data_IF_044183533890
#
_entry.id   IF_044183533890
#
_cell.length_a   1.000
_cell.length_b   1.000
_cell.length_c   1.000
_cell.angle_alpha   90.00
_cell.angle_beta   90.00
_cell.angle_gamma   90.00
#
_symmetry.space_group_name_H-M   'P 1'
#
loop_
_entity.id
_entity.type
_entity.pdbx_description
1 polymer ?
#
# COMPACT_ATOMS: atom_id res chain seq x y z
N UNK A 1 -20.48 -9.01 -9.48
CA UNK A 1 -19.64 -8.95 -8.39
C UNK A 1 -19.48 -7.20 -8.82
N UNK A 2 -19.15 -6.52 -8.16
CA UNK A 2 -19.00 -4.65 -8.09
C UNK A 2 -17.08 -4.86 -8.39
N UNK A 3 -16.57 -3.84 -9.68
CA UNK A 3 -15.48 -3.59 -10.22
C UNK A 3 -14.47 -2.89 -8.69
N UNK A 4 -14.14 -3.44 -8.35
CA UNK A 4 -12.69 -2.81 -6.94
C UNK A 4 -11.57 -2.60 -8.11
N UNK A 5 -11.84 -1.01 -8.18
CA UNK A 5 -10.72 -0.59 -8.87
C UNK A 5 -9.75 -0.16 -8.23
N UNK A 6 -8.53 -0.45 -8.05
CA UNK A 6 -7.03 -0.43 -7.37
C UNK A 6 -6.59 0.90 -7.51
N UNK A 7 -6.01 1.74 -5.95
CA UNK A 7 -6.07 2.77 -5.67
C UNK A 7 -5.00 3.66 -6.63
N UNK A 8 -3.80 2.49 -7.07
CA UNK A 8 -2.74 2.99 -7.84
C UNK A 8 -3.19 3.43 -8.98
N UNK A 9 -4.93 2.95 -10.21
CA UNK A 9 -4.98 3.70 -10.87
C UNK A 9 -5.66 4.71 -10.95
N UNK A 10 -5.97 5.22 -9.74
CA UNK A 10 -6.30 6.69 -9.19
C UNK A 10 -4.99 7.88 -9.67
N UNK A 11 -3.80 7.10 -8.81
CA UNK A 11 -2.34 8.05 -8.75
C UNK A 11 -1.68 8.16 -10.38
N UNK A 12 -2.15 7.36 -11.26
CA UNK A 12 -1.79 7.57 -12.78
C UNK A 12 -2.89 8.38 -13.56
N UNK A 13 -4.08 8.58 -13.23
CA UNK A 13 -5.10 9.18 -13.79
C UNK A 13 -4.71 10.99 -13.56
N UNK A 14 -4.47 11.33 -12.12
CA UNK A 14 -3.82 12.54 -11.67
C UNK A 14 -2.88 12.95 -12.36
N UNK A 15 -1.74 11.96 -12.56
CA UNK A 15 -0.43 11.96 -13.45
C UNK A 15 -0.80 12.56 -15.12
N UNK A 16 -1.80 11.59 -15.41
CA UNK A 16 -2.31 11.93 -16.83
C UNK A 16 -2.62 13.40 -16.74
N UNK A 17 -3.47 12.90 -16.29
CA UNK A 17 -4.46 14.55 -15.89
C UNK A 17 -3.23 15.85 -16.07
N UNK A 18 -2.52 16.03 -15.01
CA UNK A 18 -1.24 17.04 -14.99
C UNK A 18 -0.34 17.31 -16.22
N UNK A 19 -0.15 15.74 -16.78
CA UNK A 19 0.48 16.24 -18.08
C UNK A 19 -0.23 17.02 -18.95
N UNK A 20 -1.69 16.33 -19.30
CA UNK A 20 -2.73 17.02 -20.34
C UNK A 20 -2.70 18.21 -20.02
N UNK A 21 -2.83 19.07 -18.82
CA UNK A 21 -2.73 20.19 -18.24
C UNK A 21 -1.63 21.20 -19.08
N UNK A 22 -0.71 20.41 -18.51
CA UNK A 22 1.14 21.45 -18.61
C UNK A 22 0.84 21.81 -20.29
N UNK A 23 0.92 20.34 -21.25
CA UNK A 23 0.71 20.62 -22.66
C UNK A 23 -0.26 20.86 -23.12
N UNK A 24 -1.46 21.40 -22.27
CA UNK A 24 -2.57 22.75 -22.70
C UNK A 24 -2.10 23.99 -22.57
N UNK A 25 -1.44 24.16 -21.93
CA UNK A 25 -0.92 25.23 -21.54
C UNK A 25 0.42 25.59 -22.39
N UNK A 26 1.09 24.96 -22.63
CA UNK A 26 2.23 24.97 -23.47
C UNK A 26 1.54 25.38 -24.97
N UNK A 27 0.28 24.35 -25.14
CA UNK A 27 0.11 24.74 -26.77
C UNK A 27 -0.37 26.29 -26.83
N UNK A 28 -1.24 27.08 -25.69
CA UNK A 28 -1.49 28.37 -25.77
C UNK A 28 -0.79 29.15 -26.00
N UNK A 29 0.36 28.57 -25.29
CA UNK A 29 1.99 29.71 -25.63
C UNK A 29 2.49 29.78 -26.49
N UNK A 30 2.01 28.81 -27.69
CA UNK A 30 2.92 28.19 -28.75
C UNK A 30 1.83 28.99 -30.11
N UNK A 31 0.72 29.77 -29.63
CA UNK A 31 0.14 30.05 -30.88
C UNK A 31 0.91 31.74 -32.05
N UNK A 32 1.11 30.91 -32.62
CA UNK A 32 2.15 31.34 -34.28
C UNK A 32 2.26 30.40 -35.43
N UNK A 33 2.40 28.98 -35.01
CA UNK A 33 2.83 27.99 -36.20
C UNK A 33 1.71 26.56 -35.91
N UNK A 34 0.72 27.12 -36.35
CA UNK A 34 -0.56 26.13 -36.32
C UNK A 34 -0.25 24.37 -36.80
N UNK A 35 0.81 24.23 -37.56
CA UNK A 35 1.16 23.10 -38.40
C UNK A 35 2.19 22.22 -37.40
N UNK A 36 3.03 23.23 -36.47
CA UNK A 36 3.78 22.70 -35.72
C UNK A 36 3.31 22.02 -34.62
N UNK A 37 2.31 22.66 -33.88
CA UNK A 37 1.34 22.63 -32.91
C UNK A 37 0.26 21.14 -33.04
N UNK A 38 -0.07 20.98 -34.35
CA UNK A 38 -0.90 19.98 -34.72
C UNK A 38 0.02 18.91 -34.38
N UNK A 39 1.05 18.73 -35.37
CA UNK A 39 1.79 17.73 -35.59
C UNK A 39 2.36 17.23 -33.87
N UNK A 40 2.65 18.22 -32.79
CA UNK A 40 3.10 18.09 -31.98
C UNK A 40 2.03 16.96 -31.07
N UNK A 41 0.73 17.79 -31.25
CA UNK A 41 -0.49 17.01 -30.28
C UNK A 41 -0.63 15.50 -31.08
N UNK A 42 -0.65 15.40 -32.57
CA UNK A 42 -0.57 14.30 -32.82
C UNK A 42 0.42 13.07 -32.46
N UNK A 43 1.25 13.47 -32.14
CA UNK A 43 2.73 12.89 -31.63
C UNK A 43 2.34 12.33 -30.38
N UNK A 44 1.83 13.27 -29.54
CA UNK A 44 1.64 13.03 -27.80
C UNK A 44 0.26 12.54 -27.75
N UNK A 45 -0.75 12.09 -28.30
CA UNK A 45 -1.36 11.07 -28.84
C UNK A 45 -1.49 9.88 -28.66
N UNK A 46 -0.18 9.76 -30.38
CA UNK A 46 0.34 8.37 -30.51
C UNK A 46 0.79 8.03 -29.33
N UNK A 47 1.58 8.62 -28.66
CA UNK A 47 3.18 8.11 -27.45
C UNK A 47 1.68 7.76 -26.38
N UNK A 48 0.42 8.41 -26.29
CA UNK A 48 -0.08 8.33 -24.97
C UNK A 48 -0.96 6.75 -25.28
N UNK A 49 -1.60 6.76 -26.34
CA UNK A 49 -1.91 5.30 -27.04
C UNK A 49 -1.17 4.38 -26.62
N UNK A 50 0.00 4.09 -27.12
CA UNK A 50 1.23 2.95 -27.15
C UNK A 50 1.59 2.81 -25.71
N UNK A 51 1.48 4.04 -24.75
CA UNK A 51 1.71 3.54 -23.07
C UNK A 51 0.81 2.99 -23.14
N UNK A 52 -0.28 3.58 -23.17
CA UNK A 52 -1.85 2.64 -22.49
C UNK A 52 -2.08 1.46 -22.84
N UNK A 53 -1.54 1.42 -24.32
CA UNK A 53 -1.65 0.11 -24.82
C UNK A 53 -0.67 -1.04 -23.74
N UNK A 54 0.93 -0.88 -24.09
CA UNK A 54 1.90 -1.27 -23.28
C UNK A 54 1.44 -1.72 -21.50
N UNK A 55 0.51 -0.64 -20.69
CA UNK A 55 0.63 -0.98 -19.22
C UNK A 55 -1.25 -1.47 -19.54
N UNK A 56 -1.66 -1.90 -20.79
CA UNK A 56 -3.19 -2.86 -20.75
C UNK A 56 -2.53 -4.13 -20.92
N UNK A 57 -1.62 -4.41 -21.71
CA UNK A 57 -0.65 -5.50 -21.80
C UNK A 57 -0.10 -6.44 -21.38
N UNK A 58 -0.15 -5.84 -19.75
CA UNK A 58 0.56 -6.68 -18.29
C UNK A 58 0.29 -7.76 -18.73
N UNK A 59 -1.06 -8.51 -19.20
CA UNK A 59 -0.77 -10.14 -19.28
C UNK A 59 -0.04 -11.21 -20.37
N UNK A 60 0.77 -9.76 -20.92
CA UNK A 60 1.61 -10.50 -22.20
C UNK A 60 2.85 -11.12 -21.55
N UNK A 61 3.45 -10.07 -20.33
CA UNK A 61 4.36 -10.39 -19.44
C UNK A 61 4.32 -11.60 -18.34
N UNK A 62 3.10 -11.82 -18.29
CA UNK A 62 3.30 -12.92 -17.32
C UNK A 62 4.10 -14.38 -17.87
N UNK A 63 5.04 -14.62 -18.56
CA UNK A 63 5.17 -16.17 -19.27
C UNK A 63 5.89 -16.90 -18.15
N UNK A 64 5.32 -16.99 -16.83
CA UNK A 64 5.97 -17.80 -16.14
C UNK A 64 5.65 -19.45 -16.27
N UNK A 65 6.19 -20.51 -16.44
CA UNK A 65 6.48 -21.80 -17.32
C UNK A 65 6.00 -22.58 -16.17
N UNK A 66 5.26 -23.61 -16.53
CA UNK A 66 4.23 -24.47 -15.13
C UNK A 66 5.25 -24.63 -14.17
N UNK A 67 6.40 -25.33 -14.63
CA UNK A 67 7.12 -25.02 -13.56
C UNK A 67 7.53 -24.16 -12.22
N UNK A 68 7.56 -22.86 -13.01
CA UNK A 68 7.70 -21.67 -11.94
C UNK A 68 6.34 -21.35 -11.05
N UNK A 69 5.09 -21.77 -12.03
CA UNK A 69 4.20 -21.26 -11.20
C UNK A 69 3.60 -22.52 -10.38
N UNK A 70 4.35 -23.68 -10.27
CA UNK A 70 4.27 -25.10 -9.41
C UNK A 70 4.79 -24.73 -8.13
N UNK A 71 6.38 -24.09 -8.49
CA UNK A 71 6.62 -23.81 -7.60
C UNK A 71 6.56 -22.55 -6.53
N UNK A 72 6.33 -21.71 -7.13
CA UNK A 72 5.25 -20.23 -6.37
C UNK A 72 4.17 -20.98 -5.53
N UNK A 73 3.23 -21.77 -5.97
CA UNK A 73 2.59 -22.78 -5.41
C UNK A 73 3.07 -23.38 -4.40
N UNK A 74 3.78 -24.14 -4.45
CA UNK A 74 4.39 -24.90 -3.74
C UNK A 74 4.86 -23.57 -2.36
N UNK A 75 5.71 -23.08 -2.47
CA UNK A 75 6.43 -21.99 -1.60
C UNK A 75 5.11 -21.39 -0.72
N UNK A 76 4.30 -21.12 -1.37
CA UNK A 76 3.23 -20.33 -0.69
C UNK A 76 2.18 -21.06 0.05
N UNK A 77 2.30 -22.58 -0.25
CA UNK A 77 1.83 -23.71 0.53
C UNK A 77 3.09 -24.07 1.89
N UNK A 78 4.30 -23.79 1.77
CA UNK A 78 4.77 -24.19 2.46
C UNK A 78 4.67 -23.17 4.16
N UNK A 79 4.49 -24.61 5.28
CA UNK A 79 4.10 -23.77 6.41
C UNK A 79 5.49 -23.36 6.92
N UNK A 80 6.45 -24.44 6.49
CA UNK A 80 7.93 -24.35 7.41
C UNK A 80 8.49 -23.02 7.21
N UNK A 81 8.54 -21.93 6.21
CA UNK A 81 8.34 -20.57 5.71
C UNK A 81 8.07 -19.82 5.77
N UNK A 82 8.61 -18.15 5.89
CA UNK A 82 7.71 -17.18 6.16
C UNK A 82 7.84 -15.92 4.63
N UNK A 83 7.22 -15.22 4.45
CA UNK A 83 7.62 -14.88 2.87
C UNK A 83 7.69 -13.28 3.51
N UNK A 84 8.18 -12.29 3.43
CA UNK A 84 8.24 -10.87 3.51
C UNK A 84 8.79 -10.09 2.82
N UNK A 85 8.54 -9.10 2.85
CA UNK A 85 8.82 -7.82 1.91
C UNK A 85 10.61 -7.63 2.62
N UNK A 86 11.67 -7.29 2.33
CA UNK A 86 13.02 -6.63 3.02
C UNK A 86 13.15 -5.25 3.53
N UNK A 87 13.22 -5.08 4.41
CA UNK A 87 13.73 -3.30 4.92
C UNK A 87 14.22 -2.88 3.52
N UNK A 88 14.98 -3.37 2.97
CA UNK A 88 15.79 -2.75 2.22
C UNK A 88 15.98 -2.70 0.54
N UNK A 89 16.04 -2.31 -0.45
CA UNK A 89 16.37 -2.54 -1.86
C UNK A 89 14.88 -3.44 -2.55
N UNK A 90 13.59 -3.14 -2.33
CA UNK A 90 12.62 -3.82 -2.65
C UNK A 90 12.57 -5.51 -2.89
N UNK A 91 13.32 -6.10 -2.22
CA UNK A 91 13.89 -7.42 -2.49
C UNK A 91 12.64 -7.97 -1.17
N UNK A 92 12.59 -9.38 -2.26
CA UNK A 92 11.01 -10.68 -0.79
C UNK A 92 12.50 -11.21 -0.19
N UNK A 93 12.19 -11.63 0.66
CA UNK A 93 12.87 -12.76 1.57
C UNK A 93 12.63 -13.98 1.76
N UNK A 94 12.93 -14.89 1.89
CA UNK A 94 12.25 -15.99 2.59
C UNK A 94 12.99 -16.56 3.68
N UNK A 95 12.54 -17.06 5.01
CA UNK A 95 12.87 -17.04 6.20
C UNK A 95 12.50 -18.33 6.49
N UNK A 96 12.99 -18.95 7.25
CA UNK A 96 12.56 -20.04 8.13
C UNK A 96 11.67 -19.41 9.55
N UNK A 97 10.50 -20.36 9.27
CA UNK A 97 9.66 -19.66 10.24
C UNK A 97 9.63 -19.68 11.91
N UNK A 98 11.04 -20.56 12.37
CA UNK A 98 11.21 -21.28 13.31
C UNK A 98 11.86 -20.09 13.97
N UNK A 99 12.92 -20.11 13.12
CA UNK A 99 14.08 -18.77 13.12
C UNK A 99 13.90 -17.34 13.65
N UNK A 100 12.78 -17.20 12.26
CA UNK A 100 11.87 -16.00 12.71
C UNK A 100 11.09 -15.66 14.28
N UNK A 101 10.30 -17.10 14.12
CA UNK A 101 9.54 -16.69 15.61
C UNK A 101 10.51 -16.35 16.89
N UNK A 102 11.33 -17.54 16.84
CA UNK A 102 12.75 -17.31 18.22
C UNK A 102 13.63 -15.72 18.14
N UNK A 103 13.68 -15.49 16.52
CA UNK A 103 14.34 -13.81 16.94
C UNK A 103 13.70 -13.15 17.08
N UNK A 104 12.26 -13.11 16.89
CA UNK A 104 10.96 -11.80 17.53
C UNK A 104 10.93 -12.38 18.96
N UNK A 105 11.13 -13.79 19.03
CA UNK A 105 10.50 -13.59 20.94
C UNK A 105 11.74 -13.67 21.87
N UNK A 106 12.99 -13.65 20.69
CA UNK A 106 14.26 -13.02 22.05
C UNK A 106 14.30 -11.70 22.01
N UNK A 107 13.96 -10.82 20.86
CA UNK A 107 13.80 -8.89 21.15
C UNK A 107 12.79 -8.79 21.91
N UNK A 108 11.93 -9.56 22.09
CA UNK A 108 10.41 -8.97 22.94
C UNK A 108 11.00 -9.44 24.75
N UNK A 109 12.09 -10.20 25.04
CA UNK A 109 12.43 -11.03 25.54
C UNK A 109 13.24 -9.53 26.69
N UNK A 110 13.40 -8.78 26.01
CA UNK A 110 14.10 -7.62 26.55
C UNK A 110 13.28 -6.85 27.68
N UNK A 111 13.49 -6.96 29.00
CA UNK A 111 12.72 -6.49 29.82
C UNK A 111 13.04 -5.04 30.49
N UNK A 112 13.97 -4.56 29.94
CA UNK A 112 14.12 -2.96 29.88
C UNK A 112 13.74 -1.92 28.60
N UNK A 113 12.97 -2.77 27.77
CA UNK A 113 12.25 -2.00 26.75
C UNK A 113 10.81 -2.50 26.67
N UNK A 114 10.48 -3.80 27.00
CA UNK A 114 9.56 -4.19 26.96
C UNK A 114 8.87 -4.20 28.42
N UNK A 115 7.63 -4.57 28.40
CA UNK A 115 6.41 -4.83 29.72
C UNK A 115 5.69 -6.07 29.48
N UNK A 116 5.23 -7.18 29.95
CA UNK A 116 4.10 -8.62 29.66
C UNK A 116 3.03 -7.84 29.95
N UNK A 117 1.99 -7.79 29.40
CA UNK A 117 0.51 -7.44 29.86
C UNK A 117 -0.30 -8.42 30.15
N UNK A 118 -0.75 -8.80 30.96
CA UNK A 118 -1.82 -9.48 31.73
C UNK A 118 -2.85 -10.49 30.91
N UNK A 119 -3.38 -9.17 30.47
CA UNK A 119 -4.43 -9.22 29.75
C UNK A 119 -5.13 -8.24 28.50
N UNK A 120 -5.21 -8.31 27.45
CA UNK A 120 -5.86 -7.48 26.08
C UNK A 120 -6.48 -6.38 26.29
N UNK A 121 -5.61 -5.22 26.76
CA UNK A 121 -6.40 -3.93 27.10
C UNK A 121 -7.23 -3.26 26.27
N UNK A 122 -7.24 -3.77 25.11
CA UNK A 122 -8.25 -3.29 23.93
C UNK A 122 -9.41 -3.01 24.36
N UNK A 123 -10.43 -3.74 25.16
CA UNK A 123 -11.56 -3.68 25.93
C UNK A 123 -11.62 -2.52 26.75
N UNK A 124 -10.72 -1.85 27.35
CA UNK A 124 -10.30 -1.06 28.26
C UNK A 124 -10.29 0.54 27.83
N UNK A 125 -9.22 0.27 26.85
CA UNK A 125 -8.76 1.41 26.19
C UNK A 125 -9.97 1.49 25.03
N UNK A 126 -10.61 1.19 24.77
CA UNK A 126 -12.04 1.10 23.35
C UNK A 126 -13.06 1.93 25.21
N UNK A 127 -13.55 1.54 26.14
CA UNK A 127 -14.45 1.82 27.13
C UNK A 127 -14.11 3.44 26.88
N UNK A 128 -12.82 3.54 27.73
CA UNK A 128 -12.35 5.09 27.91
C UNK A 128 -12.53 6.26 26.82
N UNK A 129 -12.37 5.69 25.21
CA UNK A 129 -12.57 6.04 24.48
C UNK A 129 -13.82 6.75 23.96
N UNK A 130 -14.40 5.74 24.42
CA UNK A 130 -16.14 6.00 24.29
C UNK A 130 -16.78 6.95 25.55
N UNK A 131 -16.04 6.65 26.50
CA UNK A 131 -16.83 7.87 27.45
C UNK A 131 -15.37 9.22 27.26
N UNK A 132 -14.81 9.18 26.85
CA UNK A 132 -14.30 10.76 26.26
C UNK A 132 -15.49 11.42 25.21
N UNK A 133 -15.26 9.91 24.12
CA UNK A 133 -16.00 10.62 22.89
C UNK A 133 -17.40 11.04 23.39
N UNK A 134 -18.13 10.73 24.08
CA UNK A 134 -19.42 10.62 24.69
C UNK A 134 -19.60 12.13 25.41
N UNK A 135 -18.11 12.49 26.38
CA UNK A 135 -18.01 13.47 27.02
C UNK A 135 -17.89 14.89 26.24
N UNK A 136 -16.89 14.85 24.96
CA UNK A 136 -17.19 15.78 24.13
C UNK A 136 -17.77 15.66 23.38
N UNK A 137 -18.96 15.17 22.74
CA UNK A 137 -20.19 14.99 21.81
C UNK A 137 -21.38 15.44 23.11
N UNK A 138 -21.52 15.65 23.99
CA UNK A 138 -22.03 16.72 25.14
C UNK A 138 -21.91 17.86 25.76
N UNK A 139 -20.75 18.40 25.77
CA UNK A 139 -19.85 19.66 25.15
C UNK A 139 -19.83 20.23 24.60
N UNK A 140 -20.38 20.07 23.17
CA UNK A 140 -20.98 20.65 22.10
C UNK A 140 -19.41 20.91 21.28
N UNK A 141 -18.12 19.93 21.89
CA UNK A 141 -16.50 20.07 21.31
C UNK A 141 -16.86 19.64 20.17
N UNK A 142 -17.12 18.58 19.90
CA UNK A 142 -17.10 17.85 18.69
C UNK A 142 -18.67 17.51 18.62
N UNK A 143 -18.83 17.27 16.33
CA UNK A 143 -20.28 17.30 16.33
C UNK A 143 -20.17 15.28 16.30
N UNK A 144 -21.65 15.35 16.04
CA UNK A 144 -21.74 13.50 16.12
C UNK A 144 -21.05 12.86 14.88
N UNK A 145 -20.91 14.05 13.85
CA UNK A 145 -20.24 12.93 12.78
C UNK A 145 -18.86 12.45 12.81
N UNK A 146 -18.13 13.70 13.52
CA UNK A 146 -16.58 13.20 14.04
C UNK A 146 -16.86 12.30 14.89
N UNK A 147 -16.90 12.72 16.11
CA UNK A 147 -17.34 11.79 17.02
C UNK A 147 -17.61 10.17 16.44
N UNK A 148 -18.44 9.95 15.73
CA UNK A 148 -18.71 8.77 14.65
C UNK A 148 -17.67 7.82 13.91
N UNK A 149 -17.05 9.15 13.56
CA UNK A 149 -16.08 8.64 12.47
C UNK A 149 -14.74 8.28 13.57
N UNK A 150 -14.04 9.03 14.30
CA UNK A 150 -13.45 8.44 15.56
C UNK A 150 -13.39 7.53 16.16
N UNK A 151 -14.64 6.92 15.84
CA UNK A 151 -15.43 5.14 16.78
C UNK A 151 -14.02 4.32 15.94
N UNK A 152 -13.54 3.57 17.05
CA UNK A 152 -12.90 2.05 16.25
C UNK A 152 -14.39 0.88 15.92
N UNK A 153 -14.78 1.01 14.92
CA UNK A 153 -15.94 -0.41 14.85
C UNK A 153 -15.82 -1.60 15.43
N UNK A 154 -14.10 -2.17 14.91
CA UNK A 154 -13.62 -3.62 15.50
C UNK A 154 -12.31 -3.34 15.47
N UNK A 155 -11.79 -3.22 16.80
CA UNK A 155 -10.63 -2.97 17.33
C UNK A 155 -9.82 -4.08 17.85
N UNK A 156 -8.74 -4.01 17.13
CA UNK A 156 -7.91 -4.79 17.07
C UNK A 156 -6.12 -5.18 17.98
N UNK A 157 -5.93 -5.74 18.61
CA UNK A 157 -4.33 -5.72 19.57
C UNK A 157 -3.43 -5.81 18.20
N UNK A 158 -2.09 -4.54 18.70
CA UNK A 158 -1.72 -4.56 17.56
C UNK A 158 -0.34 -5.49 17.54
N UNK A 159 0.05 -5.76 16.71
CA UNK A 159 0.41 -6.91 15.90
C UNK A 159 2.21 -6.87 15.90
N UNK A 160 2.75 -6.93 16.45
CA UNK A 160 4.54 -7.24 16.02
C UNK A 160 4.68 -8.03 14.76
N UNK A 161 5.78 -7.73 13.93
CA UNK A 161 6.46 -8.52 13.10
C UNK A 161 7.86 -7.77 12.78
N UNK A 162 8.79 -8.32 12.47
CA UNK A 162 10.14 -8.09 12.25
C UNK A 162 10.03 -8.16 10.39
N UNK A 163 10.82 -7.01 9.76
CA UNK A 163 11.22 -7.27 8.29
C UNK A 163 12.75 -7.40 8.68
N UNK A 164 13.18 -8.42 7.54
CA UNK A 164 15.06 -8.92 7.22
C UNK A 164 15.74 -7.86 6.97
N UNK A 165 16.55 -7.67 7.41
CA UNK A 165 17.66 -6.71 6.33
C UNK A 165 18.66 -7.41 6.16
N UNK A 166 18.60 -6.94 4.26
CA UNK A 166 19.27 -7.56 3.64
C UNK A 166 20.59 -6.87 3.66
N UNK A 167 21.82 -7.23 4.10
CA UNK A 167 22.69 -6.75 4.35
C UNK A 167 23.72 -6.72 2.29
N UNK A 168 24.45 -5.69 2.32
CA UNK A 168 25.38 -5.79 1.23
C UNK A 168 26.72 -6.92 0.99
N UNK A 169 27.04 -7.74 0.33
CA UNK A 169 27.93 -8.24 0.14
C UNK A 169 29.41 -7.75 0.12
#
# INVERSE_FOLDING_TARGET
MKGIEHPELAETEWLLMDMTEHLNQLNVKMQGNENAVFSLQQAVFAFENKAVHALKDRNQFSSLSSEEKNTLENLKNDENIIILPADKGGSTAILNKSDYKQKILSLLEDSSTYKTFPTDPTKKQMSSIDKVLKRLKETKQLSGGVAKSLKQSKPTIAKIYGLPKVHKP
#
